data_IF_939722948079
#
_entry.id   IF_939722948079
#
_cell.length_a   1.000
_cell.length_b   1.000
_cell.length_c   1.000
_cell.angle_alpha   90.00
_cell.angle_beta   90.00
_cell.angle_gamma   90.00
#
_symmetry.space_group_name_H-M   'P 1'
#
loop_
_entity.id
_entity.type
_entity.pdbx_description
1 polymer ?
#
# COMPACT_ATOMS: atom_id res chain seq x y z
N UNK A 1 10.54 -23.25 -36.95
CA UNK A 1 10.95 -22.15 -35.19
C UNK A 1 11.51 -21.57 -36.16
N UNK A 2 11.29 -20.27 -36.15
CA UNK A 2 12.16 -18.85 -36.30
C UNK A 2 12.71 -18.34 -35.09
N UNK A 3 14.58 -18.57 -36.07
CA UNK A 3 15.13 -18.63 -35.52
C UNK A 3 15.87 -17.15 -34.99
N UNK A 4 15.41 -16.51 -36.33
CA UNK A 4 15.81 -15.00 -36.55
C UNK A 4 15.75 -13.94 -35.66
N UNK A 5 14.51 -13.65 -34.56
CA UNK A 5 14.58 -12.80 -33.72
C UNK A 5 15.98 -12.92 -32.69
N UNK A 6 16.77 -14.05 -32.55
CA UNK A 6 17.66 -14.30 -31.47
C UNK A 6 18.84 -14.17 -31.91
N UNK A 7 18.87 -13.50 -33.36
CA UNK A 7 20.47 -12.91 -34.04
C UNK A 7 20.12 -11.85 -33.81
N UNK A 8 21.64 -11.30 -33.66
CA UNK A 8 22.12 -9.84 -33.93
C UNK A 8 22.19 -9.32 -34.70
N UNK A 9 22.16 -9.68 -36.01
CA UNK A 9 22.06 -8.62 -36.97
C UNK A 9 20.84 -8.21 -38.00
N UNK A 10 19.93 -9.13 -36.73
CA UNK A 10 18.11 -9.35 -37.24
C UNK A 10 17.86 -7.85 -37.65
N UNK A 11 17.83 -7.52 -38.47
CA UNK A 11 17.05 -5.86 -38.82
C UNK A 11 15.45 -5.33 -38.13
N UNK A 12 15.02 -6.33 -37.65
CA UNK A 12 14.00 -5.97 -37.41
C UNK A 12 13.68 -5.65 -35.75
N UNK A 13 14.39 -6.34 -35.25
CA UNK A 13 14.92 -6.42 -33.58
C UNK A 13 14.93 -4.87 -33.24
N UNK A 14 14.29 -4.59 -31.82
CA UNK A 14 14.51 -3.12 -31.13
C UNK A 14 15.94 -2.42 -31.13
N UNK A 15 16.30 -2.96 -31.33
CA UNK A 15 18.19 -2.16 -30.84
C UNK A 15 18.45 -2.68 -32.19
N UNK A 16 18.56 -2.77 -33.20
CA UNK A 16 19.13 -2.67 -34.57
C UNK A 16 18.10 -1.47 -35.14
N UNK A 17 17.04 -1.56 -35.29
CA UNK A 17 16.14 -0.30 -35.04
C UNK A 17 16.63 0.98 -34.59
N UNK A 18 16.88 0.63 -33.23
CA UNK A 18 17.42 2.15 -33.07
C UNK A 18 18.44 2.88 -33.00
N UNK A 19 19.50 1.49 -33.19
CA UNK A 19 20.97 2.33 -33.78
C UNK A 19 20.62 2.79 -35.08
N UNK A 20 19.60 2.00 -36.34
CA UNK A 20 19.50 3.09 -37.75
C UNK A 20 18.74 4.37 -37.41
N UNK A 21 17.53 4.64 -36.31
CA UNK A 21 17.27 5.80 -36.12
C UNK A 21 18.46 6.74 -35.71
N UNK A 22 19.37 6.48 -34.51
CA UNK A 22 20.16 7.25 -34.06
C UNK A 22 21.24 7.66 -35.65
N UNK A 23 21.93 6.44 -36.36
CA UNK A 23 22.49 7.10 -37.35
C UNK A 23 21.75 7.81 -38.23
N UNK A 24 20.69 7.67 -38.61
CA UNK A 24 19.44 8.54 -39.45
C UNK A 24 19.88 9.66 -38.59
N UNK A 25 19.62 10.60 -37.48
CA UNK A 25 19.13 11.31 -36.64
C UNK A 25 20.63 12.09 -36.69
N UNK A 26 21.84 11.56 -36.38
CA UNK A 26 22.99 12.05 -36.61
C UNK A 26 23.13 12.81 -38.24
N UNK A 27 22.72 11.94 -39.13
CA UNK A 27 23.06 12.37 -40.65
C UNK A 27 22.43 13.81 -40.65
N UNK A 28 20.75 13.79 -40.19
CA UNK A 28 20.59 14.65 -40.34
C UNK A 28 20.85 15.97 -39.99
N UNK A 29 21.61 16.01 -38.72
CA UNK A 29 22.23 17.18 -38.20
C UNK A 29 23.33 17.96 -38.76
N UNK A 30 24.06 16.57 -39.55
CA UNK A 30 25.30 16.75 -40.02
C UNK A 30 25.33 17.73 -41.41
N UNK A 31 23.85 16.90 -42.14
CA UNK A 31 23.27 18.07 -42.98
C UNK A 31 22.37 19.25 -42.78
N UNK A 32 22.15 19.19 -41.79
CA UNK A 32 21.65 20.61 -41.05
C UNK A 32 22.64 21.79 -40.68
N UNK A 33 23.36 21.35 -40.06
CA UNK A 33 25.09 22.03 -40.38
C UNK A 33 25.71 22.12 -41.23
N UNK A 34 25.96 21.51 -42.34
CA UNK A 34 26.51 21.78 -43.81
C UNK A 34 25.65 22.67 -43.97
N UNK A 35 23.92 22.55 -44.39
CA UNK A 35 23.74 23.82 -44.94
C UNK A 35 23.64 25.05 -44.42
N UNK A 36 23.90 24.77 -43.12
CA UNK A 36 23.48 25.86 -41.79
C UNK A 36 24.74 26.73 -42.24
N UNK A 37 26.38 26.08 -42.56
CA UNK A 37 27.01 26.83 -42.80
C UNK A 37 27.57 27.29 -44.34
N UNK A 38 27.17 26.40 -45.39
CA UNK A 38 26.67 26.64 -46.42
C UNK A 38 26.18 28.57 -46.55
N UNK A 39 24.71 28.50 -46.23
CA UNK A 39 24.17 29.71 -46.02
C UNK A 39 24.95 30.73 -45.29
N UNK A 40 25.71 30.51 -44.44
CA UNK A 40 26.49 31.61 -43.74
C UNK A 40 27.74 32.09 -44.67
N UNK A 41 28.30 31.18 -45.05
CA UNK A 41 29.40 31.18 -46.62
C UNK A 41 28.78 32.51 -47.85
N UNK A 42 27.34 31.93 -47.97
CA UNK A 42 26.64 32.58 -49.19
C UNK A 42 27.02 34.14 -48.85
N UNK A 43 26.08 34.29 -47.17
CA UNK A 43 25.82 35.68 -46.45
C UNK A 43 26.86 36.29 -46.34
N UNK A 44 28.26 35.57 -45.97
CA UNK A 44 29.44 36.60 -46.10
C UNK A 44 29.94 36.43 -47.31
N UNK A 45 30.03 36.24 -48.21
CA UNK A 45 30.74 36.21 -49.77
C UNK A 45 29.89 37.12 -50.33
N UNK A 46 28.70 37.33 -50.02
CA UNK A 46 27.32 38.52 -50.74
C UNK A 46 28.01 40.04 -50.13
N UNK A 47 28.53 39.73 -48.65
CA UNK A 47 28.52 40.84 -48.38
C UNK A 47 30.20 41.76 -48.54
N UNK A 48 31.07 40.17 -48.72
CA UNK A 48 32.57 40.78 -49.47
C UNK A 48 32.59 41.08 -50.42
N UNK A 49 31.60 40.57 -51.78
CA UNK A 49 31.56 41.36 -52.99
C UNK A 49 31.31 43.17 -53.08
N UNK A 50 30.22 43.28 -51.78
CA UNK A 50 29.94 44.19 -51.96
C UNK A 50 30.66 45.71 -51.31
N UNK A 51 31.41 44.99 -50.11
CA UNK A 51 32.42 45.86 -49.67
C UNK A 51 34.04 45.02 -50.78
N UNK A 52 34.10 44.87 -51.40
CA UNK A 52 35.34 44.63 -52.44
C UNK A 52 34.86 45.87 -53.54
N UNK A 53 33.80 45.95 -54.17
CA UNK A 53 32.88 47.27 -54.70
C UNK A 53 33.35 48.37 -54.29
N UNK A 54 32.77 48.29 -53.05
CA UNK A 54 33.01 49.59 -52.50
C UNK A 54 34.55 50.34 -52.24
N UNK A 55 35.31 49.23 -52.28
CA UNK A 55 37.07 49.61 -51.96
C UNK A 55 37.71 49.23 -53.58
N UNK A 56 36.63 49.46 -54.81
CA UNK A 56 37.40 49.49 -55.79
C UNK A 56 37.30 50.61 -56.96
N UNK A 57 36.51 51.38 -56.38
CA UNK A 57 36.10 52.97 -56.94
C UNK A 57 36.68 54.19 -56.11
N UNK A 58 38.45 54.14 -56.44
CA UNK A 58 38.90 55.42 -56.29
C UNK A 58 39.20 56.54 -57.63
N UNK A 59 37.59 57.64 -57.59
CA UNK A 59 37.75 58.72 -58.03
C UNK A 59 38.49 58.27 -60.06
N UNK A 60 37.23 58.33 -60.63
CA UNK A 60 37.97 59.11 -62.08
C UNK A 60 36.71 59.79 -62.93
N UNK A 61 37.24 61.33 -62.41
CA UNK A 61 36.45 62.41 -63.42
C UNK A 61 35.12 62.62 -63.52
N UNK A 62 34.84 64.33 -62.91
CA UNK A 62 33.76 64.88 -62.66
C UNK A 62 33.62 66.21 -62.04
N UNK A 63 34.61 67.27 -62.93
CA UNK A 63 34.33 68.41 -61.64
C UNK A 63 32.92 69.03 -61.21
N UNK A 64 32.98 69.54 -60.11
CA UNK A 64 31.92 70.47 -59.82
C UNK A 64 32.02 71.04 -58.11
N UNK A 65 32.05 72.43 -57.92
CA UNK A 65 32.21 72.69 -56.49
C UNK A 65 30.47 72.71 -56.13
N UNK A 66 29.60 71.70 -56.01
CA UNK A 66 28.54 71.44 -54.92
C UNK A 66 28.37 70.96 -53.84
N UNK A 67 28.35 71.33 -52.71
CA UNK A 67 28.10 71.20 -51.47
C UNK A 67 28.46 70.12 -50.61
N UNK A 68 28.88 69.69 -50.25
CA UNK A 68 28.98 69.41 -48.57
C UNK A 68 27.61 69.53 -47.83
N UNK A 69 26.64 69.40 -48.40
CA UNK A 69 25.45 69.22 -48.07
C UNK A 69 24.22 68.03 -48.22
N UNK A 70 24.85 66.98 -48.45
CA UNK A 70 24.34 65.17 -48.63
C UNK A 70 24.46 64.21 -47.70
N UNK A 71 25.46 64.75 -46.96
CA UNK A 71 26.27 63.70 -45.84
C UNK A 71 25.51 64.20 -44.20
N UNK A 72 24.80 64.72 -44.11
CA UNK A 72 23.77 64.92 -43.01
C UNK A 72 22.54 65.01 -42.65
N UNK A 73 21.61 64.72 -43.97
CA UNK A 73 20.68 65.16 -43.67
C UNK A 73 19.33 63.99 -44.94
N UNK A 74 19.93 63.07 -45.44
CA UNK A 74 19.09 62.58 -46.31
C UNK A 74 19.21 60.87 -46.43
N UNK A 75 19.70 60.06 -45.02
CA UNK A 75 19.58 58.46 -45.51
C UNK A 75 19.17 58.28 -44.17
N UNK A 76 18.88 58.93 -43.03
CA UNK A 76 17.52 58.69 -41.91
C UNK A 76 16.23 59.02 -42.10
N UNK A 77 15.57 59.80 -43.95
CA UNK A 77 14.25 59.88 -43.73
C UNK A 77 14.10 59.13 -44.97
N UNK A 78 14.75 58.29 -45.39
CA UNK A 78 14.12 57.11 -46.32
C UNK A 78 14.24 55.84 -45.98
N UNK A 79 14.62 55.64 -44.45
CA UNK A 79 14.40 54.48 -43.73
C UNK A 79 12.94 54.58 -43.81
N UNK A 80 12.03 54.74 -44.41
CA UNK A 80 11.03 54.20 -44.34
C UNK A 80 10.48 53.03 -42.99
N UNK A 81 9.81 53.79 -41.87
CA UNK A 81 9.42 52.89 -40.84
C UNK A 81 9.95 51.60 -40.72
N UNK A 82 10.85 50.72 -40.63
CA UNK A 82 11.46 49.24 -40.62
C UNK A 82 9.91 48.51 -40.02
N UNK A 83 9.40 49.08 -39.36
CA UNK A 83 8.04 48.12 -38.61
C UNK A 83 6.70 48.69 -39.71
N UNK A 84 6.50 49.94 -40.29
CA UNK A 84 5.51 49.81 -41.20
C UNK A 84 5.64 48.97 -42.30
N UNK A 85 6.54 49.22 -43.19
CA UNK A 85 7.28 48.25 -44.11
C UNK A 85 7.08 46.61 -44.19
N UNK A 86 7.66 46.37 -42.78
CA UNK A 86 7.27 44.50 -42.11
C UNK A 86 5.67 44.69 -42.02
N UNK A 87 5.01 45.94 -41.17
CA UNK A 87 4.09 45.34 -41.29
C UNK A 87 3.08 45.12 -42.42
N UNK A 88 3.27 46.41 -43.45
CA UNK A 88 2.93 46.35 -45.28
C UNK A 88 2.76 44.49 -45.31
N UNK A 89 4.36 44.17 -45.12
CA UNK A 89 4.85 42.91 -45.68
C UNK A 89 3.78 41.94 -44.97
N UNK A 90 3.85 41.91 -43.76
CA UNK A 90 2.57 40.78 -42.99
C UNK A 90 1.49 41.08 -43.52
N UNK A 91 0.95 42.35 -43.91
CA UNK A 91 -0.65 42.48 -43.87
C UNK A 91 -0.75 42.03 -45.50
N UNK A 92 0.38 41.95 -46.69
CA UNK A 92 -0.28 41.25 -47.57
C UNK A 92 0.13 39.66 -47.59
N UNK A 93 1.19 39.11 -46.53
CA UNK A 93 1.35 37.84 -46.52
C UNK A 93 -0.02 37.24 -45.60
N UNK A 94 -0.46 38.18 -45.14
CA UNK A 94 -2.15 37.80 -44.45
C UNK A 94 -2.89 37.98 -45.60
N UNK A 95 -3.19 38.89 -46.49
CA UNK A 95 -3.96 38.70 -47.56
C UNK A 95 -3.64 37.71 -48.58
N UNK A 96 -2.49 37.47 -49.05
CA UNK A 96 -2.03 36.16 -49.75
C UNK A 96 -2.35 34.90 -49.07
N UNK A 97 -1.95 35.28 -47.68
CA UNK A 97 -2.73 33.66 -47.20
C UNK A 97 -4.35 33.56 -47.34
N UNK A 98 -4.85 34.24 -46.86
CA UNK A 98 -6.24 34.37 -46.94
C UNK A 98 -6.84 33.72 -48.18
N UNK A 99 -6.29 34.70 -49.97
CA UNK A 99 -6.50 34.13 -50.75
C UNK A 99 -5.77 32.62 -51.16
N UNK A 100 -5.42 32.44 -49.84
CA UNK A 100 -4.48 30.83 -50.03
C UNK A 100 -3.49 30.83 -51.08
N UNK A 101 -3.14 31.93 -51.52
CA UNK A 101 -1.86 31.95 -52.56
C UNK A 101 -0.70 31.72 -52.04
N UNK A 102 -0.53 31.68 -50.51
CA UNK A 102 0.74 31.60 -49.80
C UNK A 102 0.54 30.34 -49.01
N UNK A 103 -0.15 29.55 -49.33
CA UNK A 103 -0.83 28.06 -48.25
C UNK A 103 -0.68 27.38 -49.11
N UNK A 104 0.31 26.21 -48.25
CA UNK A 104 0.74 25.70 -49.07
C UNK A 104 0.03 24.08 -48.92
N UNK A 105 -0.09 23.21 -50.00
CA UNK A 105 -1.03 22.67 -50.15
C UNK A 105 -0.29 20.99 -49.56
N UNK A 106 -1.32 21.07 -48.55
CA UNK A 106 -1.18 20.05 -47.30
C UNK A 106 -1.46 20.86 -46.00
N UNK A 107 -1.24 21.87 -45.94
CA UNK A 107 -1.75 23.11 -44.72
C UNK A 107 -2.77 23.51 -44.66
N UNK A 108 -4.02 22.75 -45.19
CA UNK A 108 -5.16 22.84 -45.15
C UNK A 108 -5.67 23.13 -43.50
N UNK A 109 -6.68 24.03 -42.80
CA UNK A 109 -7.28 23.89 -41.69
C UNK A 109 -7.23 23.01 -40.59
N UNK A 110 -6.74 21.71 -40.88
CA UNK A 110 -6.67 20.68 -39.48
C UNK A 110 -5.37 21.24 -38.82
N UNK A 111 -4.23 22.05 -39.18
CA UNK A 111 -3.22 22.61 -38.37
C UNK A 111 -3.23 24.20 -37.73
N UNK A 112 -3.79 25.03 -38.64
CA UNK A 112 -4.64 26.15 -38.67
C UNK A 112 -5.63 26.17 -37.16
N UNK A 113 -6.58 25.42 -37.37
CA UNK A 113 -7.86 25.38 -36.46
C UNK A 113 -7.75 24.01 -35.36
N UNK A 114 -6.71 23.74 -35.24
CA UNK A 114 -6.13 22.84 -33.80
C UNK A 114 -7.53 21.75 -33.64
N UNK A 115 -8.65 21.83 -34.60
CA UNK A 115 -9.17 20.78 -34.28
C UNK A 115 -9.10 20.02 -35.59
N UNK A 116 -8.92 18.61 -34.03
CA UNK A 116 -8.30 17.07 -34.93
C UNK A 116 -9.74 16.55 -35.52
N UNK A 117 -9.77 16.53 -36.85
CA UNK A 117 -11.08 16.11 -37.67
C UNK A 117 -11.49 14.88 -37.00
N UNK A 118 -13.11 14.81 -37.43
CA UNK A 118 -14.15 13.89 -36.23
C UNK A 118 -13.41 12.11 -36.81
N UNK A 119 -12.51 12.08 -37.34
CA UNK A 119 -12.13 10.23 -37.78
C UNK A 119 -10.75 9.62 -37.00
N UNK A 120 -9.97 11.37 -36.37
CA UNK A 120 -8.86 11.13 -35.42
C UNK A 120 -9.32 11.00 -33.99
N UNK A 121 -10.39 11.25 -33.93
CA UNK A 121 -10.70 11.47 -32.37
C UNK A 121 -11.46 10.26 -32.09
N UNK A 122 -10.69 9.35 -31.43
CA UNK A 122 -11.78 8.21 -31.10
C UNK A 122 -13.11 8.60 -30.01
N UNK A 123 -14.44 7.64 -30.29
CA UNK A 123 -15.11 8.06 -29.68
C UNK A 123 -15.12 8.29 -27.74
N UNK A 124 -15.35 9.02 -27.50
CA UNK A 124 -15.00 9.15 -25.88
C UNK A 124 -15.45 8.04 -25.44
N UNK A 125 -16.13 6.95 -25.43
CA UNK A 125 -16.37 5.89 -24.99
C UNK A 125 -15.61 4.64 -24.91
N UNK A 126 -14.51 4.63 -25.67
CA UNK A 126 -13.03 4.34 -25.79
C UNK A 126 -12.32 5.13 -25.00
N UNK A 127 -12.12 6.33 -24.76
CA UNK A 127 -11.00 6.94 -24.06
C UNK A 127 -11.33 6.58 -22.38
N UNK A 128 -12.70 6.09 -21.95
CA UNK A 128 -12.59 5.75 -20.92
C UNK A 128 -12.12 4.50 -20.93
N UNK A 129 -12.60 3.32 -21.33
CA UNK A 129 -11.62 2.28 -21.34
C UNK A 129 -10.68 1.72 -20.85
N UNK A 130 -9.81 2.96 -21.80
CA UNK A 130 -8.65 2.94 -21.81
C UNK A 130 -8.02 2.64 -20.82
N UNK A 131 -8.15 3.95 -20.47
CA UNK A 131 -7.95 4.33 -18.71
C UNK A 131 -8.09 3.57 -17.85
N UNK A 132 -9.23 3.13 -17.69
CA UNK A 132 -9.89 1.39 -16.84
C UNK A 132 -8.87 0.59 -16.92
N UNK A 133 -8.69 0.24 -18.39
CA UNK A 133 -8.22 -0.94 -18.25
C UNK A 133 -6.98 -0.84 -17.65
N UNK A 134 -6.05 0.38 -18.03
CA UNK A 134 -4.81 0.62 -17.43
C UNK A 134 -4.51 0.68 -16.18
N UNK A 135 -5.90 1.13 -15.36
CA UNK A 135 -5.95 0.99 -13.85
C UNK A 135 -5.85 -0.15 -13.57
N UNK A 136 -7.02 -1.23 -13.85
CA UNK A 136 -7.28 -2.66 -13.83
C UNK A 136 -6.16 -3.50 -14.21
N UNK A 137 -5.19 -3.28 -14.73
CA UNK A 137 -4.19 -4.23 -15.47
C UNK A 137 -3.00 -3.39 -14.39
N UNK A 138 -2.26 -2.28 -13.91
CA UNK A 138 -1.76 -1.88 -13.06
C UNK A 138 -2.22 -2.73 -11.15
N UNK A 139 -3.55 -2.81 -11.30
CA UNK A 139 -4.10 -3.60 -9.75
C UNK A 139 -4.12 -5.04 -9.61
N UNK A 140 -4.19 -5.24 -11.31
CA UNK A 140 -3.87 -7.04 -11.02
C UNK A 140 -2.17 -6.97 -11.30
N UNK A 141 -1.03 -6.43 -11.44
CA UNK A 141 0.09 -6.19 -11.62
C UNK A 141 0.54 -6.61 -10.09
N UNK A 142 0.01 -5.44 -9.51
CA UNK A 142 0.14 -5.35 -7.72
C UNK A 142 -0.77 -6.73 -7.12
N UNK A 143 -1.49 -6.90 -7.51
CA UNK A 143 -2.19 -8.50 -6.44
C UNK A 143 -0.97 -9.84 -7.13
N UNK A 144 -0.76 -9.66 -8.17
CA UNK A 144 0.46 -10.56 -8.75
C UNK A 144 1.53 -10.70 -8.09
N UNK A 145 2.13 -8.94 -7.77
CA UNK A 145 2.97 -8.78 -6.82
C UNK A 145 2.75 -9.40 -5.58
N UNK A 146 1.84 -9.10 -5.11
CA UNK A 146 1.84 -9.56 -3.31
C UNK A 146 1.20 -11.14 -3.40
N UNK A 147 0.96 -11.69 -5.04
CA UNK A 147 0.87 -13.06 -4.07
C UNK A 147 2.33 -13.75 -4.47
N UNK A 148 3.52 -13.38 -5.28
CA UNK A 148 4.46 -13.83 -4.99
C UNK A 148 5.47 -13.20 -4.11
N UNK A 149 5.39 -12.55 -3.25
CA UNK A 149 6.01 -12.04 -2.02
C UNK A 149 6.01 -13.07 -1.07
N UNK A 150 7.47 -13.40 -0.74
CA UNK A 150 7.28 -14.57 -0.01
C UNK A 150 6.99 -13.84 1.62
N UNK A 151 6.75 -12.39 2.23
CA UNK A 151 6.77 -12.18 3.12
C UNK A 151 5.04 -12.54 3.28
N UNK A 152 4.30 -12.30 2.41
CA UNK A 152 2.79 -12.74 2.72
C UNK A 152 2.81 -13.99 2.81
N UNK A 153 3.01 -15.15 2.35
CA UNK A 153 3.40 -16.31 3.06
C UNK A 153 4.15 -16.63 4.09
N UNK A 154 5.15 -16.22 4.35
CA UNK A 154 5.39 -16.11 5.97
C UNK A 154 4.36 -15.54 6.80
N UNK A 155 3.64 -14.64 6.37
CA UNK A 155 2.13 -13.89 7.88
C UNK A 155 1.18 -14.78 7.16
N UNK A 156 0.42 -15.63 6.76
CA UNK A 156 0.08 -16.73 6.77
C UNK A 156 0.40 -17.49 7.87
N UNK A 157 1.48 -18.02 7.69
CA UNK A 157 2.21 -19.59 8.69
C UNK A 157 2.25 -18.40 10.25
N UNK A 158 2.54 -17.36 10.07
CA UNK A 158 2.79 -16.66 11.31
C UNK A 158 1.07 -16.41 12.14
N UNK A 159 0.15 -16.21 11.36
CA UNK A 159 -1.51 -16.06 11.37
C UNK A 159 -1.94 -17.55 12.24
N UNK A 160 -1.40 -18.83 11.47
CA UNK A 160 -2.01 -20.01 11.51
C UNK A 160 -1.45 -20.23 12.73
N UNK A 161 -0.23 -20.32 13.15
CA UNK A 161 -0.09 -20.53 14.57
C UNK A 161 -0.38 -19.49 15.47
N UNK A 162 -0.88 -18.55 15.69
CA UNK A 162 -1.43 -17.36 16.61
C UNK A 162 -2.99 -18.37 16.44
N UNK A 163 -3.68 -18.86 15.41
CA UNK A 163 -5.21 -19.19 15.72
C UNK A 163 -4.95 -20.55 16.39
N UNK A 164 -3.64 -21.40 15.95
CA UNK A 164 -3.58 -22.73 16.85
C UNK A 164 -3.45 -22.09 18.40
N UNK A 165 -2.67 -21.48 18.13
CA UNK A 165 -2.50 -21.19 20.29
C UNK A 165 -3.62 -20.21 20.53
N UNK A 166 -4.61 -19.74 20.16
CA UNK A 166 -5.76 -19.39 20.34
C UNK A 166 -7.06 -21.18 20.36
N UNK A 167 -7.08 -21.57 19.62
CA UNK A 167 -8.03 -22.87 19.94
C UNK A 167 -7.35 -23.45 20.84
N UNK A 168 -6.44 -23.53 20.99
CA UNK A 168 -5.74 -24.10 22.40
C UNK A 168 -5.94 -23.61 23.58
N UNK A 169 -6.24 -21.97 23.66
CA UNK A 169 -6.37 -21.31 24.86
C UNK A 169 -7.88 -21.49 24.82
N UNK A 170 -8.62 -21.34 23.93
CA UNK A 170 -9.98 -21.63 23.93
C UNK A 170 -10.42 -22.94 24.31
N UNK A 171 -9.94 -24.14 23.99
CA UNK A 171 -10.21 -25.63 24.33
C UNK A 171 -9.50 -25.69 26.30
N UNK A 172 -8.89 -24.84 26.65
CA UNK A 172 -8.40 -25.06 27.35
C UNK A 172 -8.96 -24.48 28.78
N UNK A 173 -9.64 -23.13 27.88
CA UNK A 173 -10.70 -22.41 28.95
C UNK A 173 -11.83 -22.79 29.13
N UNK A 174 -12.04 -23.38 28.09
CA UNK A 174 -13.60 -24.65 27.82
C UNK A 174 -13.48 -25.87 29.17
N UNK A 175 -12.14 -26.03 29.23
CA UNK A 175 -11.83 -27.23 30.24
C UNK A 175 -12.43 -27.04 31.38
N UNK A 176 -11.24 -25.21 31.55
CA UNK A 176 -11.46 -24.35 33.17
C UNK A 176 -13.20 -24.41 33.37
N UNK A 177 -13.66 -24.14 32.53
CA UNK A 177 -15.51 -23.48 32.71
C UNK A 177 -16.03 -25.08 33.06
N UNK A 178 -15.66 -25.95 32.79
CA UNK A 178 -16.33 -27.74 32.83
C UNK A 178 -15.95 -28.24 34.13
N UNK A 179 -14.46 -27.45 34.13
CA UNK A 179 -14.04 -28.02 36.05
C UNK A 179 -14.67 -27.21 36.64
N UNK A 180 -14.90 -25.74 36.81
CA UNK A 180 -15.74 -25.26 37.06
C UNK A 180 -16.97 -25.15 37.70
N UNK A 181 -17.64 -25.89 36.38
CA UNK A 181 -19.14 -25.83 37.14
C UNK A 181 -19.47 -28.15 37.38
N UNK A 182 -18.34 -28.35 37.17
CA UNK A 182 -18.16 -29.55 38.12
C UNK A 182 -17.92 -29.66 39.55
N UNK A 183 -16.80 -28.61 40.23
CA UNK A 183 -17.01 -28.08 41.38
C UNK A 183 -18.24 -27.32 42.06
N UNK A 184 -18.69 -26.83 41.04
CA UNK A 184 -20.09 -25.93 41.37
C UNK A 184 -21.38 -26.62 41.70
N UNK A 185 -21.37 -28.00 40.98
CA UNK A 185 -22.58 -28.77 41.43
C UNK A 185 -22.26 -30.22 41.85
N UNK A 186 -20.93 -30.18 42.90
CA UNK A 186 -20.48 -31.03 43.66
C UNK A 186 -20.16 -30.16 45.07
N UNK A 187 -20.31 -29.43 45.96
CA UNK A 187 -20.08 -28.58 46.72
C UNK A 187 -19.26 -29.18 48.27
N UNK A 188 -20.62 -30.43 48.10
CA UNK A 188 -19.75 -31.62 49.53
C UNK A 188 -18.94 -32.22 49.11
N UNK A 189 -18.28 -32.73 47.74
CA UNK A 189 -16.76 -33.12 47.70
C UNK A 189 -15.55 -32.90 48.26
N UNK A 190 -15.84 -31.15 47.80
CA UNK A 190 -14.62 -30.36 48.27
C UNK A 190 -14.82 -29.21 49.41
N UNK A 191 -15.37 -29.47 50.98
CA UNK A 191 -15.52 -28.89 51.73
C UNK A 191 -14.64 -27.74 52.48
N UNK A 192 -12.84 -28.14 51.90
CA UNK A 192 -12.25 -27.08 52.31
C UNK A 192 -11.87 -26.28 51.17
N UNK A 193 -12.37 -26.23 49.61
CA UNK A 193 -12.14 -25.14 49.24
C UNK A 193 -12.45 -23.72 49.04
N UNK A 194 -10.98 -23.41 50.00
CA UNK A 194 -10.48 -21.94 50.04
C UNK A 194 -11.29 -20.46 49.07
N UNK A 195 -12.34 -20.27 48.93
CA UNK A 195 -13.29 -19.53 48.11
C UNK A 195 -11.59 -18.41 47.74
N UNK A 196 -11.43 -18.45 46.99
CA UNK A 196 -10.19 -17.08 46.40
C UNK A 196 -11.26 -16.44 46.84
N UNK A 197 -10.87 -15.08 47.72
CA UNK A 197 -11.79 -13.57 47.30
C UNK A 197 -11.84 -13.16 45.71
N UNK A 198 -12.79 -13.28 45.17
CA UNK A 198 -12.48 -12.54 43.71
C UNK A 198 -12.13 -11.15 43.97
N UNK A 199 -10.83 -10.74 43.35
CA UNK A 199 -10.70 -9.87 43.70
C UNK A 199 -11.32 -8.25 43.07
N UNK A 200 -11.87 -7.66 44.53
CA UNK A 200 -12.54 -6.81 43.80
C UNK A 200 -11.84 -5.66 42.63
N UNK A 201 -12.47 -5.78 41.86
CA UNK A 201 -12.65 -4.64 40.58
C UNK A 201 -13.10 -3.67 41.58
N UNK A 202 -12.05 -2.56 41.70
CA UNK A 202 -12.61 -1.08 42.66
C UNK A 202 -13.48 -0.41 41.39
N UNK A 203 -14.60 -0.80 41.17
CA UNK A 203 -15.81 0.67 40.55
C UNK A 203 -15.64 1.26 41.71
N UNK A 204 -14.30 2.86 41.39
CA UNK A 204 -14.88 3.83 42.67
C UNK A 204 -16.39 3.95 42.60
N UNK A 205 -16.89 3.57 43.30
CA UNK A 205 -18.08 4.22 44.06
C UNK A 205 -18.05 5.32 45.32
N UNK A 206 -18.29 6.63 45.61
CA UNK A 206 -18.18 7.63 46.47
C UNK A 206 -19.50 7.41 47.56
N UNK A 207 -19.30 7.00 48.45
CA UNK A 207 -19.48 6.26 49.25
C UNK A 207 -19.35 6.67 50.95
N UNK A 208 -19.43 7.66 51.63
CA UNK A 208 -18.57 7.54 53.18
C UNK A 208 -19.58 7.00 54.07
N UNK A 209 -18.35 6.00 54.29
CA UNK A 209 -18.78 5.40 55.50
C UNK A 209 -18.00 5.40 56.67
N UNK A 210 -18.23 6.00 57.72
CA UNK A 210 -17.41 6.36 58.54
C UNK A 210 -17.80 4.69 59.74
N UNK A 211 -16.18 4.61 60.04
CA UNK A 211 -16.34 3.78 61.06
C UNK A 211 -15.62 4.33 62.49
N UNK A 212 -16.22 3.68 63.51
CA UNK A 212 -15.50 4.54 64.61
C UNK A 212 -14.48 3.36 65.17
N UNK A 213 -13.11 3.64 65.90
CA UNK A 213 -12.42 3.48 66.73
C UNK A 213 -12.68 2.50 67.78
N UNK A 214 -12.29 1.30 68.36
CA UNK A 214 -12.50 0.85 69.13
C UNK A 214 -10.53 0.07 69.68
N UNK A 215 -10.46 0.26 71.00
CA UNK A 215 -9.21 0.45 71.65
C UNK A 215 -8.84 -1.01 71.34
N UNK A 216 -7.27 -1.54 71.47
CA UNK A 216 -6.89 -2.90 71.72
C UNK A 216 -6.98 -3.73 72.81
N UNK A 217 -7.29 -4.68 72.70
CA UNK A 217 -7.25 -5.06 74.42
C UNK A 217 -5.68 -5.87 74.42
N UNK A 218 -4.88 -5.93 75.48
CA UNK A 218 -3.78 -6.05 75.80
C UNK A 218 -3.71 -7.78 75.83
N UNK A 219 -2.22 -8.38 75.53
CA UNK A 219 -2.34 -9.70 76.01
C UNK A 219 -0.55 -9.90 75.99
N UNK A 220 0.31 -9.61 77.09
CA UNK A 220 1.68 -9.86 77.24
C UNK A 220 1.90 -11.48 77.03
N UNK A 221 3.03 -11.35 76.39
CA UNK A 221 4.25 -12.46 76.58
C UNK A 221 5.63 -11.68 76.39
N UNK A 222 6.21 -12.25 77.69
CA UNK A 222 7.65 -11.58 77.86
C UNK A 222 8.47 -12.63 77.16
N UNK A 223 9.89 -11.86 77.09
CA UNK A 223 11.26 -11.83 77.16
C UNK A 223 11.63 -12.32 75.43
N UNK A 224 12.91 -12.30 75.38
CA UNK A 224 13.81 -11.27 75.65
C UNK A 224 15.02 -11.40 74.27
N UNK A 225 16.03 -10.85 73.42
CA UNK A 225 17.30 -10.22 74.00
C UNK A 225 17.46 -9.28 73.07
N UNK A 226 17.72 -8.51 73.85
CA UNK A 226 18.89 -7.07 73.56
C UNK A 226 20.17 -7.87 72.69
N UNK A 227 20.88 -7.60 71.84
CA UNK A 227 21.96 -6.00 71.66
C UNK A 227 22.46 -5.60 70.67
N UNK A 228 22.18 -3.63 70.67
CA UNK A 228 23.16 -3.26 70.12
C UNK A 228 23.64 -3.03 68.70
N UNK A 229 23.63 -2.06 67.84
CA UNK A 229 23.96 -0.52 68.47
C UNK A 229 23.33 0.37 67.08
N UNK A 230 23.27 1.87 67.63
CA UNK A 230 23.27 2.77 67.12
C UNK A 230 24.36 3.19 65.73
N UNK A 231 23.91 3.75 64.67
CA UNK A 231 24.48 4.78 63.70
C UNK A 231 22.85 5.33 62.93
N UNK A 232 23.12 6.03 63.04
CA UNK A 232 22.08 7.01 61.88
C UNK A 232 22.63 7.17 60.30
N UNK A 233 21.61 7.91 60.03
CA UNK A 233 21.64 8.31 58.42
C UNK A 233 21.59 7.54 57.05
N UNK A 234 20.51 7.57 56.60
CA UNK A 234 20.12 7.92 55.21
C UNK A 234 19.88 6.71 54.32
N UNK A 235 18.97 6.11 54.00
CA UNK A 235 18.28 5.23 53.15
C UNK A 235 16.69 4.62 53.37
N UNK A 236 15.64 5.25 54.07
CA UNK A 236 14.55 4.63 54.71
C UNK A 236 13.80 4.35 53.28
N UNK A 237 13.86 3.87 52.19
CA UNK A 237 13.32 3.65 50.82
C UNK A 237 13.59 2.85 50.32
N UNK A 238 14.51 1.82 50.40
CA UNK A 238 15.14 0.69 49.69
C UNK A 238 14.74 -0.55 50.12
N UNK A 239 14.24 -0.62 50.95
CA UNK A 239 14.38 -2.02 52.25
C UNK A 239 12.79 -2.15 51.65
N UNK A 240 11.67 -1.56 51.87
CA UNK A 240 10.52 -2.07 51.96
C UNK A 240 9.93 -2.74 50.39
N UNK A 241 10.78 -2.35 48.97
CA UNK A 241 11.01 -2.56 48.05
C UNK A 241 11.28 -3.71 47.70
N UNK A 242 12.43 -4.15 48.45
CA UNK A 242 13.04 -5.60 48.12
C UNK A 242 12.24 -6.68 49.04
N UNK A 243 11.19 -5.98 49.97
CA UNK A 243 10.82 -7.01 51.05
C UNK A 243 9.41 -7.46 50.05
N UNK A 244 8.85 -6.31 49.29
CA UNK A 244 7.74 -6.36 48.33
C UNK A 244 8.39 -7.46 47.18
N UNK A 245 9.21 -7.29 47.11
CA UNK A 245 9.57 -8.16 45.82
C UNK A 245 9.81 -9.58 46.22
N UNK A 246 10.26 -9.97 47.25
CA UNK A 246 10.69 -11.07 47.75
C UNK A 246 9.04 -11.77 48.00
N UNK A 247 8.60 -11.02 48.52
CA UNK A 247 6.83 -11.99 49.06
C UNK A 247 6.11 -11.82 47.14
N UNK A 248 6.30 -11.25 46.63
CA UNK A 248 5.79 -11.38 45.30
C UNK A 248 6.61 -12.68 44.67
N UNK A 249 7.48 -12.73 44.63
CA UNK A 249 7.78 -14.32 44.52
C UNK A 249 8.09 -15.31 45.23
N UNK A 250 7.35 -14.93 46.53
CA UNK A 250 6.79 -16.14 47.11
C UNK A 250 5.67 -16.10 46.88
N UNK A 251 4.90 -15.28 46.95
CA UNK A 251 3.37 -15.56 46.38
C UNK A 251 3.40 -16.11 45.03
N UNK A 252 4.20 -16.15 43.65
CA UNK A 252 4.46 -16.47 42.61
C UNK A 252 4.66 -18.04 42.54
N UNK A 253 5.43 -18.27 44.02
CA UNK A 253 5.74 -20.38 44.07
C UNK A 253 4.70 -20.97 44.91
N UNK A 254 4.04 -20.10 45.34
CA UNK A 254 2.71 -20.61 46.32
C UNK A 254 1.43 -21.06 45.25
N UNK A 255 1.66 -19.56 43.98
CA UNK A 255 0.24 -19.90 43.23
C UNK A 255 1.07 -20.82 42.10
N UNK A 256 1.74 -21.33 41.70
CA UNK A 256 2.17 -22.26 41.19
C UNK A 256 2.51 -23.83 41.77
N UNK A 257 2.32 -23.89 42.88
CA UNK A 257 2.33 -25.09 44.09
C UNK A 257 0.62 -25.24 43.67
N UNK A 258 0.32 -24.19 43.98
CA UNK A 258 -1.38 -24.65 43.67
C UNK A 258 -2.07 -24.67 42.65
N UNK A 259 -1.58 -24.40 41.25
CA UNK A 259 -1.61 -24.59 40.15
C UNK A 259 -1.41 -26.48 40.04
N UNK A 260 0.35 -26.59 40.41
CA UNK A 260 0.54 -28.44 40.20
C UNK A 260 -0.56 -29.03 41.30
N UNK A 261 -0.73 -28.59 42.50
CA UNK A 261 -2.27 -29.32 43.33
C UNK A 261 -3.64 -29.73 42.27
N UNK A 262 -4.01 -28.11 41.79
CA UNK A 262 -5.40 -28.36 41.13
C UNK A 262 -5.00 -29.06 39.93
N UNK A 263 -3.74 -29.26 39.41
CA UNK A 263 -3.95 -30.36 37.71
C UNK A 263 -3.83 -31.67 38.51
N UNK A 264 -2.73 -31.89 39.09
CA UNK A 264 -3.11 -33.35 40.21
C UNK A 264 -4.79 -34.17 40.68
N UNK A 265 -5.32 -32.62 41.25
CA UNK A 265 -6.65 -33.12 41.95
C UNK A 265 -7.56 -33.42 40.41
N UNK A 266 -7.63 -32.55 39.36
CA UNK A 266 -7.88 -32.86 37.84
C UNK A 266 -7.80 -34.08 37.11
N UNK A 267 -6.55 -34.25 37.32
CA UNK A 267 -6.25 -35.56 36.98
C UNK A 267 -6.49 -36.70 37.79
N UNK A 268 -6.87 -36.72 39.01
CA UNK A 268 -7.37 -37.57 39.85
C UNK A 268 -8.98 -37.54 39.83
N UNK A 269 -9.42 -36.62 39.66
CA UNK A 269 -10.90 -36.37 38.47
C UNK A 269 -11.53 -37.21 38.29
N UNK A 270 -10.40 -37.05 37.11
CA UNK A 270 -10.44 -37.58 35.49
C UNK A 270 -10.69 -39.05 35.26
N UNK A 271 -9.86 -39.85 36.81
CA UNK A 271 -9.51 -41.26 36.77
C UNK A 271 -10.65 -41.87 37.59
N UNK A 272 -11.41 -40.62 38.83
CA UNK A 272 -12.20 -41.28 39.72
C UNK A 272 -13.66 -41.28 38.88
N UNK A 273 -14.28 -40.34 37.79
CA UNK A 273 -15.12 -40.33 37.03
C UNK A 273 -14.71 -41.33 36.24
N UNK A 274 -13.96 -41.62 35.84
CA UNK A 274 -13.48 -43.07 34.92
C UNK A 274 -13.85 -44.42 35.50
N UNK A 275 -13.53 -44.26 36.89
CA UNK A 275 -13.80 -45.95 37.27
C UNK A 275 -15.14 -45.35 38.17
N UNK A 276 -15.82 -44.15 37.97
CA UNK A 276 -17.39 -44.66 38.63
C UNK A 276 -18.62 -44.58 37.02
N UNK A 277 -17.45 -44.72 35.96
CA UNK A 277 -18.60 -45.20 34.56
C UNK A 277 -18.98 -43.55 33.74
N UNK A 278 -18.49 -42.75 34.48
CA UNK A 278 -19.46 -41.44 34.02
C UNK A 278 -18.53 -40.69 33.11
N UNK A 279 -17.33 -41.70 32.07
CA UNK A 279 -16.56 -41.35 31.36
C UNK A 279 -17.59 -40.67 29.95
N UNK A 280 -18.99 -41.07 29.61
CA UNK A 280 -19.73 -40.42 28.65
C UNK A 280 -20.05 -39.08 28.80
N UNK A 281 -19.97 -38.54 29.90
CA UNK A 281 -20.15 -37.06 30.18
C UNK A 281 -19.15 -36.33 29.70
N UNK A 282 -17.81 -37.05 29.79
CA UNK A 282 -16.53 -36.15 29.48
C UNK A 282 -16.36 -36.07 27.72
N UNK A 283 -17.36 -37.06 27.05
CA UNK A 283 -17.28 -36.82 25.76
C UNK A 283 -17.88 -35.62 25.07
N UNK A 284 -16.75 -35.17 24.20
CA UNK A 284 -17.64 -34.10 23.19
C UNK A 284 -19.11 -34.29 22.61
N UNK A 285 -20.12 -33.39 23.04
CA UNK A 285 -21.38 -33.88 21.97
C UNK A 285 -21.13 -34.72 20.83
N UNK A 286 -21.26 -35.83 20.97
CA UNK A 286 -21.22 -36.11 19.26
C UNK A 286 -22.06 -35.19 18.24
N UNK A 287 -21.57 -34.70 17.57
CA UNK A 287 -21.98 -33.92 16.50
C UNK A 287 -23.23 -34.80 15.89
N UNK A 288 -24.39 -34.59 15.48
CA UNK A 288 -25.13 -35.49 14.94
C UNK A 288 -25.44 -35.90 13.48
N UNK A 289 -24.96 -37.03 12.96
CA UNK A 289 -24.61 -37.80 11.91
C UNK A 289 -25.78 -37.44 11.39
N UNK A 290 -26.08 -36.51 10.45
CA UNK A 290 -26.94 -36.07 9.13
C UNK A 290 -26.41 -37.47 8.40
N UNK A 291 -27.80 -38.54 8.25
CA UNK A 291 -27.69 -39.41 7.62
C UNK A 291 -28.34 -38.88 6.25
N UNK A 292 -27.23 -38.23 4.98
CA UNK A 292 -27.78 -37.62 3.97
C UNK A 292 -27.77 -39.16 2.89
N UNK A 293 -28.68 -39.20 2.54
CA UNK A 293 -29.45 -40.06 1.44
C UNK A 293 -28.52 -39.93 0.43
N UNK A 294 -27.97 -40.88 0.00
CA UNK A 294 -27.09 -41.47 -1.55
C UNK A 294 -27.42 -40.44 -2.86
N UNK A 295 -29.14 -40.67 -2.68
CA UNK A 295 -29.43 -39.74 -4.07
C UNK A 295 -30.32 -38.51 -4.17
N UNK A 296 -29.33 -37.47 -2.58
CA UNK A 296 -29.53 -36.12 -2.12
C UNK A 296 -27.97 -35.49 -2.67
N UNK A 297 -26.86 -36.99 -2.65
CA UNK A 297 -25.52 -36.03 -3.18
C UNK A 297 -25.14 -36.35 -4.23
N UNK A 298 -24.99 -34.56 -4.55
CA UNK A 298 -23.92 -33.92 -6.03
C UNK A 298 -23.52 -35.18 -6.81
N UNK A 299 -23.83 -35.40 -7.90
CA UNK A 299 -22.72 -36.37 -8.93
C UNK A 299 -21.23 -35.81 -8.85
N UNK A 300 -20.72 -36.97 -8.85
CA UNK A 300 -18.97 -36.96 -8.37
C UNK A 300 -18.66 -37.17 -6.66
N UNK A 301 -19.39 -37.10 -6.09
CA UNK A 301 -19.29 -37.05 -4.43
C UNK A 301 -18.33 -37.83 -4.30
N UNK A 302 -18.59 -39.45 -4.56
CA UNK A 302 -17.87 -40.40 -4.23
C UNK A 302 -16.44 -39.88 -4.44
N UNK A 303 -16.13 -39.35 -5.70
CA UNK A 303 -14.90 -39.73 -5.84
C UNK A 303 -14.11 -38.23 -5.40
N UNK A 304 -14.65 -37.36 -4.89
CA UNK A 304 -14.63 -35.78 -4.29
C UNK A 304 -15.54 -35.76 -3.17
N UNK A 305 -15.13 -36.15 -2.14
CA UNK A 305 -16.37 -35.63 -0.83
C UNK A 305 -15.87 -34.40 -0.82
N UNK A 306 -14.63 -33.92 -0.10
CA UNK A 306 -15.01 -32.51 -0.06
C UNK A 306 -15.25 -31.39 -0.74
N UNK A 307 -14.65 -31.21 -1.97
CA UNK A 307 -15.06 -30.57 -2.93
C UNK A 307 -16.64 -30.46 -3.87
N UNK A 308 -17.34 -31.85 -3.06
CA UNK A 308 -18.64 -31.47 -3.02
C UNK A 308 -19.34 -31.00 -2.00
N UNK A 309 -18.94 -30.82 -0.85
CA UNK A 309 -19.41 -30.10 0.29
C UNK A 309 -19.31 -29.04 0.11
N UNK A 310 -18.21 -28.30 -0.13
CA UNK A 310 -17.82 -26.60 -0.72
C UNK A 310 -18.59 -26.31 -1.50
N UNK A 311 -18.89 -27.33 -2.96
CA UNK A 311 -19.70 -26.67 -3.86
C UNK A 311 -20.94 -26.68 -3.05
N UNK A 312 -21.94 -27.67 -2.32
CA UNK A 312 -22.99 -27.73 -2.21
C UNK A 312 -23.54 -26.48 -1.43
N UNK A 313 -22.28 -26.02 -0.28
CA UNK A 313 -22.42 -25.08 0.57
C UNK A 313 -22.62 -23.50 -0.10
N UNK A 314 -21.53 -23.65 -0.96
CA UNK A 314 -21.91 -22.17 -1.80
C UNK A 314 -22.64 -22.07 -2.79
N UNK A 315 -23.55 -23.16 -2.74
CA UNK A 315 -24.89 -23.49 -3.64
C UNK A 315 -26.04 -23.03 -2.62
N UNK A 316 -26.03 -23.12 -1.56
CA UNK A 316 -26.89 -22.91 -0.14
C UNK A 316 -26.75 -21.21 0.07
N UNK A 317 -25.52 -21.07 0.19
CA UNK A 317 -25.42 -19.65 -0.02
C UNK A 317 -26.06 -18.88 -0.50
N UNK A 318 -25.92 -19.51 -1.73
CA UNK A 318 -26.39 -18.69 -2.94
C UNK A 318 -27.91 -18.41 -3.35
N UNK A 319 -28.48 -19.64 -2.57
CA UNK A 319 -29.83 -19.77 -1.82
C UNK A 319 -30.40 -18.82 -1.13
N UNK A 320 -29.11 -18.52 -0.35
CA UNK A 320 -29.88 -18.07 1.18
C UNK A 320 -29.98 -15.88 0.50
N UNK A 321 -28.75 -16.24 -0.41
CA UNK A 321 -28.90 -14.66 -0.64
C UNK A 321 -29.88 -14.15 -1.70
N UNK A 322 -30.80 -15.30 -2.18
CA UNK A 322 -31.16 -15.07 -2.93
C UNK A 322 -32.79 -14.86 -2.33
N UNK A 323 -33.03 -15.60 -1.44
CA UNK A 323 -33.88 -15.77 -0.68
C UNK A 323 -34.61 -14.25 0.49
N UNK A 324 -32.74 -13.62 0.80
CA UNK A 324 -32.91 -12.57 1.53
C UNK A 324 -33.43 -11.16 0.62
N UNK A 325 -33.18 -11.68 -0.36
CA UNK A 325 -33.38 -10.41 -1.86
C UNK A 325 -35.31 -10.42 -2.13
N UNK A 326 -35.60 -11.69 -1.56
CA UNK A 326 -36.90 -11.95 -2.21
C UNK A 326 -38.00 -12.05 -1.28
N UNK A 327 -37.52 -12.16 0.45
CA UNK A 327 -38.90 -11.43 1.21
C UNK A 327 -38.74 -9.87 1.28
N UNK A 328 -40.19 -9.64 0.82
CA UNK A 328 -40.88 -7.91 1.17
C UNK A 328 -40.68 -7.90 2.48
N UNK A 329 -40.05 -6.93 3.25
CA UNK A 329 -40.68 -6.51 4.29
C UNK A 329 -42.20 -5.24 3.72
#
# INVERSE_FOLDING_TARGET
MNILPKKRWHVLTKENIARVRQDEAQYEEEQRQIKYRAKLAEQESRTETLRKRGYREPATSGSGPHGALLAASSTELIQGNKEYEAEKKSEKEKQEKAIGLLTYLGQSVLEAGGEKPWYDVPPKQLQSSSTEKSRLKDEWEAKKKARADPLTEMNKITEWFEQKREEKAKEEAKVLQRANTCIAAMPSLFPNDIAVPKTLEKTRDTGQQKWKKKHPAETEASYNSLTESASESTVACTSDAIKLAKQAELDRLRAERLQRERKERERAALIMAKAMGLSEVLQEPKQPEISVDERDLPFNSAFNPELSAALAERRRRHRESRKRHRSPE
#
